data_IF_544308607809
#
_entry.id   IF_544308607809
#
_cell.length_a   1.000
_cell.length_b   1.000
_cell.length_c   1.000
_cell.angle_alpha   90.00
_cell.angle_beta   90.00
_cell.angle_gamma   90.00
#
_symmetry.space_group_name_H-M   'P 1'
#
loop_
_entity.id
_entity.type
_entity.pdbx_description
1 polymer ?
#
# COMPACT_ATOMS: atom_id res chain seq x y z
N UNK A 1 -18.60 -11.64 -4.49
CA UNK A 1 -17.88 -11.01 -5.19
C UNK A 1 -17.12 -10.39 -3.88
N UNK A 2 -15.55 -9.87 -3.90
CA UNK A 2 -14.78 -9.48 -2.53
C UNK A 2 -14.19 -8.49 -3.52
N UNK A 3 -13.94 -7.08 -2.83
CA UNK A 3 -13.05 -5.82 -3.33
C UNK A 3 -12.10 -5.83 -2.25
N UNK A 4 -11.21 -6.08 -2.02
CA UNK A 4 -10.23 -5.76 -0.98
C UNK A 4 -9.80 -4.64 -0.98
N UNK A 5 -9.84 -3.64 0.49
CA UNK A 5 -9.15 -2.23 0.45
C UNK A 5 -8.04 -2.46 1.29
N UNK A 6 -7.40 -1.82 0.40
CA UNK A 6 -5.53 -1.20 1.25
C UNK A 6 -5.69 -0.07 1.33
N UNK A 7 -5.61 -0.38 3.16
CA UNK A 7 -4.92 1.34 3.07
C UNK A 7 -3.70 1.81 3.58
N UNK A 8 -3.01 2.58 1.86
CA UNK A 8 -1.93 2.60 2.20
C UNK A 8 -1.35 4.04 2.73
N UNK A 9 -1.31 4.18 3.92
CA UNK A 9 -1.25 5.81 4.90
C UNK A 9 -0.29 6.00 6.09
N UNK A 10 0.10 6.96 6.28
CA UNK A 10 0.68 7.54 7.40
C UNK A 10 1.99 6.92 7.67
N UNK A 11 3.15 8.07 8.15
CA UNK A 11 4.08 8.07 8.56
C UNK A 11 4.99 6.98 9.66
N UNK A 12 3.83 5.99 9.99
CA UNK A 12 4.77 4.77 10.55
C UNK A 12 5.25 5.49 12.30
N UNK A 13 4.66 6.22 12.63
CA UNK A 13 5.54 6.80 14.20
C UNK A 13 5.77 5.82 14.95
N UNK A 14 5.02 4.82 15.11
CA UNK A 14 4.94 3.75 15.92
C UNK A 14 6.35 3.18 15.58
N UNK A 15 6.85 2.38 14.31
CA UNK A 15 7.87 1.66 14.30
C UNK A 15 9.32 3.09 14.33
N UNK A 16 9.53 3.80 15.24
CA UNK A 16 10.93 4.84 15.03
C UNK A 16 11.58 3.55 15.80
N UNK A 17 13.05 3.87 15.61
CA UNK A 17 13.90 4.77 14.26
C UNK A 17 14.25 4.09 12.51
N UNK A 18 13.14 2.35 12.39
CA UNK A 18 13.28 2.35 11.56
C UNK A 18 11.93 2.81 10.26
N UNK A 19 10.86 3.69 10.79
CA UNK A 19 10.17 4.28 10.07
C UNK A 19 10.53 6.15 10.37
N UNK A 20 10.55 6.44 9.05
CA UNK A 20 10.97 7.86 9.39
C UNK A 20 10.14 8.86 7.77
N UNK A 21 10.01 10.02 8.00
CA UNK A 21 8.73 10.56 6.86
C UNK A 21 9.69 10.61 5.83
N UNK A 22 11.03 10.37 5.61
CA UNK A 22 11.62 9.57 4.56
C UNK A 22 11.27 8.43 4.14
N UNK A 23 10.79 7.68 4.84
CA UNK A 23 10.57 6.05 4.67
C UNK A 23 9.80 5.48 5.30
N UNK A 24 8.28 5.84 4.84
CA UNK A 24 7.47 5.57 4.96
C UNK A 24 7.38 4.09 5.15
N UNK A 25 6.23 3.38 6.17
CA UNK A 25 6.06 2.24 7.07
C UNK A 25 5.47 1.29 5.72
N UNK A 26 4.61 1.01 4.81
CA UNK A 26 3.90 0.82 3.92
C UNK A 26 5.75 -0.04 2.77
N UNK A 27 6.38 0.88 2.84
CA UNK A 27 8.08 0.27 2.07
C UNK A 27 8.79 0.11 2.59
N UNK A 28 8.84 -0.33 3.94
CA UNK A 28 9.99 -1.01 5.08
C UNK A 28 10.06 -2.56 4.27
N UNK A 29 10.87 -2.52 3.70
CA UNK A 29 10.84 -4.11 3.34
C UNK A 29 11.32 -5.49 4.53
N UNK A 30 11.00 -6.44 4.40
CA UNK A 30 11.35 -7.07 5.32
C UNK A 30 12.33 -8.38 4.99
N UNK A 31 12.97 -9.21 5.88
CA UNK A 31 14.12 -10.13 5.87
C UNK A 31 14.22 -10.89 4.72
N UNK A 32 12.82 -11.40 3.73
CA UNK A 32 12.51 -11.77 2.55
C UNK A 32 12.49 -11.31 1.30
N UNK A 33 12.83 -9.64 1.72
CA UNK A 33 13.32 -8.52 0.30
C UNK A 33 12.04 -7.97 -0.04
N UNK A 34 10.47 -8.58 0.61
CA UNK A 34 9.54 -7.62 0.24
C UNK A 34 9.28 -6.63 0.94
N UNK A 35 8.25 -5.81 0.62
CA UNK A 35 7.64 -4.60 1.29
C UNK A 35 6.35 -5.04 1.89
N UNK A 36 5.93 -4.33 3.00
CA UNK A 36 4.97 -4.75 3.92
C UNK A 36 3.47 -4.38 3.37
N UNK A 37 4.13 -3.12 2.45
CA UNK A 37 3.17 -3.00 1.04
C UNK A 37 2.15 -4.41 -0.11
N UNK A 38 3.81 -4.68 -0.56
CA UNK A 38 3.86 -5.97 -1.59
C UNK A 38 3.25 -7.18 -0.99
N UNK A 39 3.34 -7.29 -0.17
CA UNK A 39 2.84 -8.63 0.89
C UNK A 39 1.07 -8.39 1.06
N UNK A 40 0.83 -7.02 1.42
CA UNK A 40 -0.71 -6.96 1.67
C UNK A 40 -1.03 -7.03 0.18
N UNK A 41 -0.54 -6.17 -0.81
CA UNK A 41 -1.15 -6.44 -2.40
C UNK A 41 -0.84 -8.26 -2.52
N UNK A 42 -0.28 -9.02 -2.62
CA UNK A 42 -0.57 -10.24 -3.00
C UNK A 42 -1.76 -11.24 -1.90
N UNK A 43 -1.80 -10.88 -0.55
CA UNK A 43 -2.97 -11.07 0.14
C UNK A 43 -3.98 -10.79 -0.15
N UNK A 44 -4.15 -9.65 -0.44
CA UNK A 44 -5.40 -8.91 -1.00
C UNK A 44 -5.96 -9.73 -2.35
N UNK A 45 -5.02 -9.66 -3.45
CA UNK A 45 -4.79 -10.27 -4.87
C UNK A 45 -5.32 -11.36 -4.52
N UNK A 46 -5.44 -12.47 -3.97
CA UNK A 46 -5.43 -13.80 -3.41
C UNK A 46 -7.11 -13.80 -2.84
N UNK A 47 -7.47 -13.21 -2.34
CA UNK A 47 -8.78 -13.63 -1.52
C UNK A 47 -9.87 -12.85 -2.61
N UNK A 48 -9.31 -11.94 -3.50
CA UNK A 48 -10.42 -10.98 -4.64
C UNK A 48 -10.10 -12.05 -5.73
N UNK A 49 -9.58 -13.14 -5.37
CA UNK A 49 -10.30 -14.29 -6.26
C UNK A 49 -9.96 -14.16 -8.10
N UNK A 50 -9.06 -12.91 -8.38
CA UNK A 50 -8.67 -12.38 -10.49
C UNK A 50 -9.71 -11.06 -9.89
N UNK A 51 -10.57 -10.85 -9.37
CA UNK A 51 -10.64 -9.37 -8.94
C UNK A 51 -9.68 -8.41 -8.62
N UNK A 52 -10.40 -7.12 -8.60
CA UNK A 52 -9.57 -5.93 -8.48
C UNK A 52 -9.61 -5.74 -7.00
N UNK A 53 -8.33 -5.09 -6.69
CA UNK A 53 -7.82 -4.48 -5.53
C UNK A 53 -8.17 -2.83 -5.84
N UNK A 54 -8.44 -2.31 -4.05
CA UNK A 54 -8.34 -1.32 -4.27
C UNK A 54 -7.41 -0.54 -3.16
N UNK A 55 -6.17 0.25 -3.59
CA UNK A 55 -5.94 0.93 -2.75
C UNK A 55 -5.71 2.26 -2.30
N UNK A 56 -5.65 3.27 -1.44
CA UNK A 56 -6.04 4.27 -0.67
C UNK A 56 -5.15 4.86 -0.23
N UNK A 57 -4.50 5.75 -0.84
CA UNK A 57 -3.07 6.34 -0.71
C UNK A 57 -3.22 8.08 -0.81
N UNK A 58 -1.92 8.69 -0.56
CA UNK A 58 -1.85 10.45 -0.55
C UNK A 58 -0.93 9.91 -2.03
N UNK A 59 -1.48 11.00 -2.87
CA UNK A 59 -0.73 11.57 -4.22
C UNK A 59 0.35 11.36 -3.98
N UNK A 60 1.37 12.38 -2.93
CA UNK A 60 2.77 11.90 -2.56
C UNK A 60 3.19 10.79 -3.08
N UNK A 61 2.56 9.48 -2.14
CA UNK A 61 3.01 8.35 -2.18
C UNK A 61 2.36 7.23 -3.18
N UNK A 62 1.65 7.65 -4.36
CA UNK A 62 0.97 6.82 -5.81
C UNK A 62 2.35 6.41 -6.55
N UNK A 63 3.11 6.88 -6.95
CA UNK A 63 4.27 6.41 -7.97
C UNK A 63 4.75 5.48 -6.68
N UNK A 64 5.46 5.70 -6.17
CA UNK A 64 6.09 4.59 -5.41
C UNK A 64 5.37 3.42 -4.63
N UNK A 65 4.13 3.69 -4.62
CA UNK A 65 3.13 2.52 -3.82
C UNK A 65 3.29 2.04 -5.64
N UNK A 66 2.74 2.08 -6.91
CA UNK A 66 2.70 1.55 -8.38
C UNK A 66 3.90 0.93 -8.58
N UNK A 67 5.15 1.67 -8.58
CA UNK A 67 6.44 1.16 -8.46
C UNK A 67 6.41 -0.59 -7.59
N UNK A 68 6.17 -0.45 -6.19
CA UNK A 68 6.39 -1.38 -5.59
C UNK A 68 5.28 -2.89 -6.01
N UNK A 69 3.99 -2.10 -6.39
CA UNK A 69 3.23 -3.10 -7.40
C UNK A 69 3.55 -3.96 -8.55
N UNK A 70 4.01 -2.65 -9.07
CA UNK A 70 4.48 -3.33 -10.88
C UNK A 70 6.10 -4.32 -10.74
N UNK A 71 6.51 -3.82 -9.41
CA UNK A 71 7.82 -4.99 -9.08
C UNK A 71 7.65 -6.78 -9.26
N UNK A 72 6.14 -6.91 -8.34
CA UNK A 72 5.23 -8.24 -7.96
C UNK A 72 4.56 -8.42 -9.02
N UNK A 73 4.39 -7.75 -10.30
CA UNK A 73 3.63 -8.19 -11.86
C UNK A 73 1.61 -8.23 -10.82
N UNK A 74 1.33 -7.20 -9.70
CA UNK A 74 0.34 -6.86 -9.37
C UNK A 74 -0.04 -5.29 -9.92
N UNK A 75 0.55 -4.74 -10.44
CA UNK A 75 -0.24 -3.05 -11.13
C UNK A 75 -1.82 -3.06 -11.54
N UNK A 76 -1.90 -4.10 -12.16
CA UNK A 76 -2.75 -4.07 -13.41
C UNK A 76 -3.92 -4.50 -12.36
N UNK A 77 -4.11 -5.06 -11.74
CA UNK A 77 -5.01 -5.62 -10.59
C UNK A 77 -5.43 -4.57 -9.56
N UNK A 78 -4.77 -3.37 -9.73
CA UNK A 78 -5.28 -2.41 -8.16
C UNK A 78 -5.58 -0.81 -9.08
N UNK A 79 -6.38 -0.75 -8.29
CA UNK A 79 -7.02 0.62 -8.86
C UNK A 79 -6.90 1.66 -7.57
N UNK A 80 -6.57 2.66 -8.25
CA UNK A 80 -6.08 3.69 -7.14
C UNK A 80 -7.34 5.13 -6.33
N UNK A 81 -7.56 4.75 -5.21
CA UNK A 81 -7.91 5.80 -4.46
C UNK A 81 -7.29 7.24 -3.68
N UNK A 82 -7.02 7.80 -4.45
CA UNK A 82 -6.49 9.55 -3.83
C UNK A 82 -7.02 10.21 -3.04
N UNK A 83 -6.23 10.39 -1.85
CA UNK A 83 -6.72 11.20 -0.55
C UNK A 83 -6.02 12.36 -1.21
N UNK A 84 -6.95 13.73 -0.78
CA UNK A 84 -6.46 14.89 -1.37
C UNK A 84 -5.68 15.16 0.11
N UNK A 85 -5.54 15.13 1.07
CA UNK A 85 -4.14 14.88 1.95
C UNK A 85 -4.75 14.09 3.19
N UNK A 86 -3.18 14.09 4.05
CA UNK A 86 -3.32 13.21 4.78
C UNK A 86 -4.41 13.46 5.75
N UNK A 87 -4.92 12.81 6.07
CA UNK A 87 -6.41 12.61 7.43
C UNK A 87 -6.60 11.74 8.58
N UNK A 88 -5.59 11.01 8.85
CA UNK A 88 -5.54 9.40 9.21
C UNK A 88 -6.38 8.31 8.59
N UNK A 89 -6.99 7.18 9.31
CA UNK A 89 -7.63 6.37 8.65
C UNK A 89 -9.48 6.44 8.93
N UNK A 90 -9.97 7.05 9.67
CA UNK A 90 -11.00 7.62 9.74
C UNK A 90 -11.40 8.01 8.31
N UNK A 91 -10.98 8.84 7.84
CA UNK A 91 -11.54 9.75 6.62
C UNK A 91 -11.11 8.91 5.50
N UNK A 92 -10.49 7.78 5.23
CA UNK A 92 -10.10 6.73 4.46
C UNK A 92 -10.78 6.39 3.97
#
# INVERSE_FOLDING_TARGET
MLIPVILSGGVGARLWPVSREAYPKPFIRLADGQSLLQKSMLRAAAVAAGGPVVTVTNREYVYATRDEYRSIGAEERNVFLLEPGARNTGPA
#
